data_IF_557840935884
#
_entry.id   IF_557840935884
#
_cell.length_a   1.000
_cell.length_b   1.000
_cell.length_c   1.000
_cell.angle_alpha   90.00
_cell.angle_beta   90.00
_cell.angle_gamma   90.00
#
_symmetry.space_group_name_H-M   'P 1'
#
loop_
_entity.id
_entity.type
_entity.pdbx_description
1 polymer ?
#
# COMPACT_ATOMS: atom_id res chain seq x y z
N UNK A 1 30.15 33.04 5.81
CA UNK A 1 31.60 32.30 4.63
C UNK A 1 32.32 31.33 5.65
N UNK A 2 31.72 30.13 4.63
CA UNK A 2 32.25 28.65 4.84
C UNK A 2 32.73 27.75 3.34
N UNK A 3 34.18 27.77 3.59
CA UNK A 3 34.70 27.64 2.72
C UNK A 3 34.81 25.84 2.61
N UNK A 4 34.59 25.16 1.23
CA UNK A 4 34.70 23.95 1.57
C UNK A 4 36.79 23.39 1.18
N UNK A 5 37.01 22.39 1.70
CA UNK A 5 38.79 22.04 1.36
C UNK A 5 38.84 21.69 0.04
N UNK A 6 39.54 22.50 -0.83
CA UNK A 6 40.43 22.26 -2.02
C UNK A 6 41.47 21.48 -2.02
N UNK A 7 41.32 20.20 -2.75
CA UNK A 7 42.53 19.47 -1.87
C UNK A 7 43.40 19.56 -3.47
N UNK A 8 44.43 19.98 -3.89
CA UNK A 8 45.10 20.11 -5.02
C UNK A 8 46.33 18.94 -4.78
N UNK A 9 45.35 18.35 -6.41
CA UNK A 9 45.94 16.82 -6.80
C UNK A 9 47.32 17.41 -8.08
N UNK A 10 48.11 16.22 -8.22
CA UNK A 10 49.39 16.69 -9.03
C UNK A 10 49.11 16.55 -10.64
N UNK A 11 49.53 17.26 -11.44
CA UNK A 11 49.35 16.40 -12.72
C UNK A 11 50.42 15.29 -13.61
N UNK A 12 49.73 14.22 -13.25
CA UNK A 12 50.37 13.35 -13.49
C UNK A 12 49.77 11.85 -13.27
N UNK A 13 49.02 11.72 -13.25
CA UNK A 13 48.57 10.41 -13.66
C UNK A 13 46.72 10.20 -14.10
N UNK A 14 46.60 9.93 -15.47
CA UNK A 14 45.11 9.36 -16.20
C UNK A 14 44.50 8.62 -15.02
N UNK A 15 44.75 8.24 -14.08
CA UNK A 15 43.60 7.35 -13.13
C UNK A 15 42.35 7.44 -14.27
N UNK A 16 41.88 6.52 -15.19
CA UNK A 16 40.19 6.62 -15.47
C UNK A 16 39.55 6.61 -14.11
N UNK A 17 38.85 7.72 -13.74
CA UNK A 17 38.16 7.38 -12.78
C UNK A 17 37.17 6.30 -12.71
N UNK A 18 36.88 5.29 -12.26
CA UNK A 18 36.01 4.26 -12.44
C UNK A 18 34.79 4.78 -11.60
N UNK A 19 33.78 5.17 -12.15
CA UNK A 19 32.69 5.18 -11.36
C UNK A 19 32.44 4.22 -10.42
N UNK A 20 33.00 4.08 -9.53
CA UNK A 20 32.84 2.88 -8.55
C UNK A 20 31.90 2.79 -7.73
N UNK A 21 30.97 3.92 -8.06
CA UNK A 21 30.18 4.35 -6.59
C UNK A 21 28.23 4.02 -7.79
N UNK A 22 27.84 2.99 -7.99
CA UNK A 22 26.79 2.97 -8.29
C UNK A 22 25.84 4.06 -7.37
N UNK A 23 25.99 5.39 -8.06
CA UNK A 23 25.14 6.76 -7.48
C UNK A 23 23.59 6.36 -8.07
N UNK A 24 23.15 5.17 -7.20
CA UNK A 24 21.93 5.56 -6.96
C UNK A 24 20.67 6.49 -5.80
N UNK A 25 21.48 7.38 -5.86
CA UNK A 25 21.41 8.72 -4.90
C UNK A 25 19.53 9.22 -4.55
N UNK A 26 19.15 8.79 -5.81
CA UNK A 26 17.70 9.08 -6.03
C UNK A 26 16.79 7.86 -6.78
N UNK A 27 15.69 7.68 -6.38
CA UNK A 27 15.12 6.83 -6.53
C UNK A 27 13.66 7.13 -7.04
N UNK A 28 13.07 6.43 -8.10
CA UNK A 28 11.66 7.15 -9.27
C UNK A 28 10.88 6.08 -8.61
N UNK A 29 9.59 6.67 -8.25
CA UNK A 29 8.20 5.58 -8.29
C UNK A 29 8.12 5.34 -9.37
N UNK A 30 7.56 4.29 -9.29
CA UNK A 30 7.13 3.10 -10.47
C UNK A 30 5.69 4.20 -10.97
N UNK A 31 5.35 4.73 -12.03
CA UNK A 31 4.17 4.89 -12.56
C UNK A 31 3.22 4.11 -12.56
N UNK A 32 3.59 2.53 -13.18
CA UNK A 32 2.58 1.83 -13.64
C UNK A 32 2.58 0.42 -12.64
N UNK A 33 1.31 -0.63 -12.72
CA UNK A 33 1.66 -1.82 -11.67
C UNK A 33 1.58 -1.28 -10.18
N UNK A 34 1.33 -0.26 -9.64
CA UNK A 34 1.43 0.00 -8.17
C UNK A 34 0.30 0.81 -7.95
N UNK A 35 -1.08 0.21 -8.09
CA UNK A 35 -2.24 0.67 -7.65
C UNK A 35 -2.61 0.15 -6.51
N UNK A 36 -3.58 0.92 -5.73
CA UNK A 36 -3.64 1.07 -4.51
C UNK A 36 -4.97 0.78 -3.69
N UNK A 37 -5.30 -0.06 -2.51
CA UNK A 37 -6.15 -0.01 -1.57
C UNK A 37 -6.65 0.50 -0.48
N UNK A 38 -6.12 1.64 -0.39
CA UNK A 38 -6.25 2.35 0.78
C UNK A 38 -5.62 1.75 1.93
N UNK A 39 -5.76 2.08 2.83
CA UNK A 39 -5.73 1.85 4.36
C UNK A 39 -4.95 0.07 4.42
N UNK A 40 -3.30 0.41 4.81
CA UNK A 40 -2.55 -0.38 4.60
C UNK A 40 -1.70 -1.12 3.56
N UNK A 41 -2.08 -0.82 2.07
CA UNK A 41 -2.30 -0.88 1.00
C UNK A 41 -0.83 -0.50 0.13
N UNK A 42 -0.05 0.03 1.04
CA UNK A 42 1.50 0.65 0.65
C UNK A 42 2.68 -0.02 1.67
N UNK A 43 2.11 -1.38 2.68
CA UNK A 43 3.08 -1.71 3.19
C UNK A 43 3.31 -3.42 2.60
N UNK A 44 4.20 -4.32 2.90
CA UNK A 44 4.47 -5.70 2.45
C UNK A 44 3.09 -6.22 2.66
N UNK A 45 2.95 -7.16 1.85
CA UNK A 45 1.15 -8.07 1.91
C UNK A 45 1.52 -8.69 2.87
N UNK A 46 0.09 -8.79 4.17
CA UNK A 46 0.11 -9.35 5.12
C UNK A 46 0.39 -10.82 5.27
N UNK A 47 0.91 -11.37 6.33
CA UNK A 47 1.34 -12.46 6.39
C UNK A 47 -0.68 -12.85 7.02
N UNK A 48 -0.79 -14.47 7.25
CA UNK A 48 -2.00 -15.09 7.87
C UNK A 48 -1.72 -14.53 9.43
N UNK A 49 -1.28 -14.51 9.74
CA UNK A 49 -0.94 -14.18 11.78
C UNK A 49 -1.00 -12.12 11.40
N UNK A 50 -0.32 -11.38 10.68
CA UNK A 50 -0.69 -10.20 10.76
C UNK A 50 -2.52 -10.09 10.47
N UNK A 51 -3.03 -10.74 9.54
CA UNK A 51 -4.19 -10.71 8.63
C UNK A 51 -5.20 -10.77 10.22
N UNK A 52 -5.16 -11.89 11.11
CA UNK A 52 -5.81 -12.28 12.29
C UNK A 52 -5.27 -11.26 13.36
N UNK A 53 -4.26 -10.50 13.51
CA UNK A 53 -4.32 -9.07 14.48
C UNK A 53 -5.21 -8.04 13.98
N UNK A 54 -5.51 -7.41 12.59
CA UNK A 54 -6.47 -6.62 12.55
C UNK A 54 -7.45 -7.06 12.92
N UNK A 55 -8.11 -7.87 12.24
CA UNK A 55 -9.29 -8.39 12.55
C UNK A 55 -9.61 -8.60 14.25
N UNK A 56 -8.61 -9.13 14.97
CA UNK A 56 -8.15 -9.06 16.40
C UNK A 56 -8.87 -7.74 16.95
N UNK A 57 -7.98 -6.45 16.69
CA UNK A 57 -8.23 -5.69 16.44
C UNK A 57 -9.86 -5.00 16.59
N UNK A 58 -10.07 -4.95 15.54
CA UNK A 58 -11.15 -4.46 15.18
C UNK A 58 -12.61 -5.21 16.15
N UNK A 59 -12.50 -6.70 16.73
CA UNK A 59 -13.23 -7.03 17.51
C UNK A 59 -12.91 -6.45 18.98
N UNK A 60 -11.80 -6.49 19.55
CA UNK A 60 -11.33 -5.69 20.69
C UNK A 60 -12.17 -4.19 20.53
N UNK A 61 -12.32 -3.31 19.84
CA UNK A 61 -13.13 -2.32 19.25
C UNK A 61 -14.70 -2.35 19.54
N UNK A 62 -14.87 -3.71 19.80
CA UNK A 62 -16.77 -3.55 19.67
C UNK A 62 -16.91 -3.34 18.33
N UNK A 63 -16.32 -3.32 17.19
CA UNK A 63 -16.93 -3.30 15.84
C UNK A 63 -17.05 -4.41 15.19
N UNK A 64 -18.63 -4.14 14.25
CA UNK A 64 -18.65 -6.04 13.38
C UNK A 64 -18.40 -5.98 12.24
N UNK A 65 -17.35 -7.39 11.70
CA UNK A 65 -16.29 -7.37 10.84
C UNK A 65 -17.25 -7.52 9.54
N UNK A 66 -17.22 -7.06 8.37
CA UNK A 66 -18.23 -7.64 7.36
C UNK A 66 -16.81 -7.72 6.35
N UNK A 67 -17.16 -8.57 4.93
CA UNK A 67 -16.35 -8.95 3.95
C UNK A 67 -16.90 -8.42 2.81
N UNK A 68 -16.60 -7.84 1.55
CA UNK A 68 -17.20 -7.28 0.29
C UNK A 68 -16.01 -7.52 -0.65
N UNK A 69 -16.67 -8.13 -1.79
CA UNK A 69 -16.03 -8.28 -2.89
C UNK A 69 -16.27 -7.53 -4.34
N UNK A 70 -15.57 -7.38 -5.42
CA UNK A 70 -15.76 -6.80 -6.15
C UNK A 70 -15.21 -7.85 -7.53
N UNK A 71 -15.72 -8.16 -8.83
CA UNK A 71 -15.17 -9.05 -9.70
C UNK A 71 -14.75 -8.22 -10.70
N UNK A 72 -15.69 -7.11 -11.38
CA UNK A 72 -14.99 -5.90 -12.28
C UNK A 72 -14.26 -4.50 -12.39
N UNK A 73 -15.20 -4.27 -11.60
CA UNK A 73 -14.59 -2.95 -11.10
C UNK A 73 -13.75 -2.34 -10.09
N UNK A 74 -12.80 -3.31 -9.52
CA UNK A 74 -11.62 -2.86 -8.61
C UNK A 74 -11.24 -1.70 -8.02
N UNK A 75 -11.21 -0.59 -8.46
CA UNK A 75 -11.10 0.78 -8.80
C UNK A 75 -12.26 1.94 -9.06
N UNK A 76 -12.12 3.00 -8.15
CA UNK A 76 -13.13 4.08 -8.57
C UNK A 76 -13.52 4.41 -9.86
N UNK A 77 -14.38 4.74 -10.70
CA UNK A 77 -14.53 5.17 -11.84
C UNK A 77 -15.53 6.66 -11.97
N UNK A 78 -15.77 6.88 -13.20
CA UNK A 78 -16.82 7.87 -13.11
C UNK A 78 -17.37 7.80 -14.64
N UNK A 79 -18.91 7.04 -14.62
CA UNK A 79 -19.58 6.50 -15.28
C UNK A 79 -20.65 7.42 -15.69
N UNK A 80 -21.60 7.59 -13.67
CA UNK A 80 -23.04 8.15 -14.80
C UNK A 80 -22.86 9.22 -13.83
N UNK A 81 -22.33 10.19 -12.94
CA UNK A 81 -22.07 11.50 -13.17
C UNK A 81 -20.78 12.25 -12.82
N UNK A 82 -20.95 13.62 -12.72
CA UNK A 82 -19.08 14.13 -12.52
C UNK A 82 -19.28 15.39 -11.41
N UNK A 83 -20.23 15.45 -10.57
CA UNK A 83 -20.59 16.48 -9.40
C UNK A 83 -19.52 16.01 -9.01
N UNK A 84 -18.91 17.09 -7.57
CA UNK A 84 -18.46 16.73 -6.72
C UNK A 84 -18.45 15.73 -5.56
N UNK A 85 -17.74 15.05 -5.10
CA UNK A 85 -18.12 13.90 -4.46
C UNK A 85 -19.29 12.46 -5.03
N UNK A 86 -18.55 12.88 -6.00
CA UNK A 86 -19.60 11.74 -6.92
C UNK A 86 -18.74 10.78 -7.44
N UNK A 87 -18.89 9.47 -7.21
CA UNK A 87 -17.48 8.37 -8.00
C UNK A 87 -18.62 7.09 -7.80
N UNK A 88 -18.36 6.29 -9.07
CA UNK A 88 -18.73 5.18 -9.16
C UNK A 88 -17.72 4.01 -8.58
N UNK A 89 -18.28 2.82 -8.25
CA UNK A 89 -17.05 1.77 -8.28
C UNK A 89 -16.79 2.02 -6.62
N UNK A 90 -17.20 2.87 -5.75
CA UNK A 90 -16.91 3.23 -4.46
C UNK A 90 -17.74 1.85 -3.37
N UNK A 91 -19.18 1.21 -3.93
CA UNK A 91 -19.40 0.43 -3.03
C UNK A 91 -19.44 -1.54 -4.02
N UNK A 92 -19.02 -2.20 -3.35
CA UNK A 92 -18.65 -3.63 -3.53
C UNK A 92 -19.48 -4.44 -3.66
N UNK A 93 -19.19 -5.67 -3.67
CA UNK A 93 -20.24 -6.57 -3.00
C UNK A 93 -20.80 -7.14 -1.98
N UNK A 94 -21.37 -7.02 -1.11
CA UNK A 94 -21.55 -7.57 0.30
C UNK A 94 -21.41 -9.45 0.29
N UNK A 95 -20.34 -9.46 1.24
CA UNK A 95 -20.29 -11.23 1.30
C UNK A 95 -21.06 -12.02 2.30
N UNK A 96 -22.22 -12.48 2.09
CA UNK A 96 -23.20 -12.36 3.56
C UNK A 96 -24.03 -11.42 3.75
N UNK A 97 -23.16 -11.39 5.28
CA UNK A 97 -24.15 -10.28 6.15
C UNK A 97 -22.93 -10.10 7.10
N UNK A 98 -22.60 -9.06 7.63
CA UNK A 98 -21.85 -8.24 8.76
C UNK A 98 -22.23 -9.84 9.99
N UNK A 99 -20.39 -10.02 10.51
CA UNK A 99 -20.70 -11.28 11.29
C UNK A 99 -21.19 -10.43 13.14
N UNK A 100 -22.40 -10.34 13.33
CA UNK A 100 -23.26 -9.90 14.61
C UNK A 100 -22.50 -11.00 15.52
N UNK A 101 -21.94 -10.38 16.67
CA UNK A 101 -21.35 -11.13 18.01
C UNK A 101 -20.59 -11.97 17.73
N UNK A 102 -19.87 -11.93 16.52
CA UNK A 102 -18.51 -12.50 16.07
C UNK A 102 -17.65 -12.27 17.39
N UNK A 103 -17.22 -13.17 18.07
CA UNK A 103 -15.71 -12.75 19.08
C UNK A 103 -14.50 -13.79 18.74
N UNK A 104 -14.29 -14.37 17.74
CA UNK A 104 -13.24 -14.98 17.18
C UNK A 104 -12.81 -14.40 15.71
N UNK A 105 -11.29 -14.06 15.43
CA UNK A 105 -11.19 -13.63 14.36
C UNK A 105 -10.77 -14.80 13.24
N UNK A 106 -10.76 -16.20 13.63
CA UNK A 106 -10.44 -17.35 13.10
C UNK A 106 -11.74 -18.01 12.22
N UNK A 107 -13.00 -17.60 12.86
CA UNK A 107 -14.21 -17.39 12.06
C UNK A 107 -13.81 -16.47 10.66
N UNK A 108 -13.38 -15.51 10.98
CA UNK A 108 -13.97 -14.02 9.33
C UNK A 108 -13.03 -14.86 8.56
N UNK A 109 -11.83 -15.07 8.92
CA UNK A 109 -10.65 -15.62 8.28
C UNK A 109 -11.32 -16.91 6.94
N UNK A 110 -11.89 -17.89 7.94
CA UNK A 110 -12.71 -19.10 7.73
C UNK A 110 -14.14 -18.84 6.40
N UNK A 111 -14.37 -17.33 6.34
CA UNK A 111 -14.79 -16.66 5.50
C UNK A 111 -14.71 -15.82 4.17
N UNK A 112 -13.09 -16.10 4.84
CA UNK A 112 -12.17 -14.93 3.61
C UNK A 112 -11.71 -16.74 2.41
N UNK A 113 -11.70 -17.38 2.68
CA UNK A 113 -11.08 -18.88 2.43
C UNK A 113 -11.81 -19.84 1.33
#
# INVERSE_FOLDING_TARGET
VSSYPVTKKSPGTTSRASNGCKIRCMQVWPPLGKKKFETLSYLPDLSRESLLSEIQYLLNKGWIPCLEFELEHGFVYRENHRSPGYYDGRYWTMWKLPMFGCTDAAQVVSELA
#
